data_IF_528546692744
#
_entry.id   IF_528546692744
#
_cell.length_a   1.000
_cell.length_b   1.000
_cell.length_c   1.000
_cell.angle_alpha   90.00
_cell.angle_beta   90.00
_cell.angle_gamma   90.00
#
_symmetry.space_group_name_H-M   'P 1'
#
loop_
_entity.id
_entity.type
_entity.pdbx_description
1 polymer ?
#
# COMPACT_ATOMS: atom_id res chain seq x y z
N UNK A 1 39.82 -19.13 -60.38
CA UNK A 1 39.90 -18.26 -59.59
C UNK A 1 38.29 -18.16 -58.64
N UNK A 2 38.73 -18.23 -57.22
CA UNK A 2 37.52 -17.98 -56.52
C UNK A 2 36.71 -16.84 -55.49
N UNK A 3 35.61 -16.28 -56.28
CA UNK A 3 35.37 -15.41 -56.00
C UNK A 3 34.27 -15.90 -54.47
N UNK A 4 35.01 -15.34 -53.61
CA UNK A 4 33.88 -15.62 -51.85
C UNK A 4 32.87 -14.36 -52.02
N UNK A 5 31.42 -14.72 -51.78
CA UNK A 5 30.37 -13.66 -51.63
C UNK A 5 30.55 -14.17 -50.24
N UNK A 6 30.94 -12.79 -49.95
CA UNK A 6 30.79 -12.18 -48.68
C UNK A 6 28.88 -11.89 -47.98
N UNK A 7 28.44 -12.89 -47.50
CA UNK A 7 27.23 -12.99 -46.95
C UNK A 7 27.14 -12.05 -45.96
N UNK A 8 26.63 -10.82 -45.99
CA UNK A 8 26.29 -9.69 -44.21
C UNK A 8 25.19 -9.83 -43.79
N UNK A 9 25.18 -10.82 -42.56
CA UNK A 9 24.46 -10.89 -41.59
C UNK A 9 23.90 -9.66 -40.65
N UNK A 10 23.44 -8.86 -41.08
CA UNK A 10 23.15 -7.82 -40.19
C UNK A 10 22.16 -8.45 -39.16
N UNK A 11 23.06 -8.80 -37.89
CA UNK A 11 22.22 -9.25 -36.73
C UNK A 11 21.58 -8.16 -36.39
N UNK A 12 20.27 -7.77 -36.07
CA UNK A 12 19.83 -6.74 -35.32
C UNK A 12 19.65 -7.08 -34.14
N UNK A 13 20.74 -6.78 -33.30
CA UNK A 13 20.64 -6.77 -32.00
C UNK A 13 19.53 -5.32 -31.31
N UNK A 14 18.16 -5.95 -31.21
CA UNK A 14 17.00 -5.54 -30.42
C UNK A 14 17.56 -5.29 -29.18
N UNK A 15 18.65 -4.12 -28.61
CA UNK A 15 18.59 -3.76 -27.23
C UNK A 15 17.24 -3.62 -27.09
N UNK A 16 16.22 -4.00 -26.50
CA UNK A 16 15.08 -3.58 -25.54
C UNK A 16 15.86 -3.00 -24.58
N UNK A 17 16.55 -2.15 -24.33
CA UNK A 17 17.39 -1.19 -23.21
C UNK A 17 15.61 -1.27 -22.63
N UNK A 18 14.98 -1.99 -21.96
CA UNK A 18 13.94 -1.72 -20.61
C UNK A 18 15.07 -0.76 -19.74
N UNK A 19 15.07 0.41 -20.26
CA UNK A 19 14.90 1.87 -18.54
C UNK A 19 14.28 1.21 -17.81
N UNK A 20 14.36 0.44 -17.06
CA UNK A 20 14.04 0.05 -15.87
C UNK A 20 14.03 1.26 -15.29
N UNK A 21 13.22 2.41 -15.31
CA UNK A 21 13.29 3.59 -14.05
C UNK A 21 13.62 3.00 -12.78
N UNK A 22 14.75 3.23 -12.12
CA UNK A 22 14.84 2.84 -10.73
C UNK A 22 13.89 3.31 -9.91
N UNK A 23 13.37 2.77 -8.79
CA UNK A 23 11.88 2.68 -8.17
C UNK A 23 12.08 4.28 -7.56
N UNK A 24 11.11 5.21 -7.74
CA UNK A 24 11.06 6.53 -7.34
C UNK A 24 11.91 6.47 -5.48
N UNK A 25 13.13 7.06 -5.27
CA UNK A 25 13.58 6.82 -4.43
C UNK A 25 13.09 7.75 -3.41
N UNK A 26 12.50 7.28 -2.73
CA UNK A 26 12.14 8.03 -1.16
C UNK A 26 12.92 9.40 -0.96
N UNK A 27 12.69 11.11 -1.17
CA UNK A 27 13.63 11.99 -1.05
C UNK A 27 13.07 12.48 0.68
N UNK A 28 14.06 12.77 1.38
CA UNK A 28 13.50 13.32 2.18
C UNK A 28 13.27 14.60 1.79
N UNK A 29 12.23 15.62 2.22
CA UNK A 29 11.76 16.45 1.59
C UNK A 29 11.01 17.65 2.58
N UNK A 30 11.59 17.59 3.86
CA UNK A 30 11.18 18.36 4.91
C UNK A 30 9.79 18.15 5.67
N UNK A 31 9.72 18.99 6.48
CA UNK A 31 8.32 18.32 7.11
C UNK A 31 6.77 18.93 6.26
N UNK A 32 6.29 18.02 5.31
CA UNK A 32 5.18 18.08 4.49
C UNK A 32 5.39 17.53 3.11
N UNK A 33 4.53 18.18 2.68
CA UNK A 33 4.40 17.01 1.06
C UNK A 33 5.54 18.04 0.32
N UNK A 34 5.87 17.91 -0.98
CA UNK A 34 6.23 18.84 -1.85
C UNK A 34 5.82 20.41 -2.14
N UNK A 35 6.01 21.40 -1.56
CA UNK A 35 5.33 22.68 -2.14
C UNK A 35 4.52 23.16 -0.90
N UNK A 36 4.42 22.22 0.19
CA UNK A 36 3.71 22.98 1.65
C UNK A 36 4.51 23.24 2.63
N UNK A 37 5.51 23.56 2.35
CA UNK A 37 6.67 23.65 3.77
C UNK A 37 6.04 25.29 4.23
N UNK A 38 5.20 26.21 3.65
CA UNK A 38 4.59 27.40 4.36
C UNK A 38 3.23 27.00 5.17
N UNK A 39 2.78 25.47 4.91
CA UNK A 39 1.69 25.63 6.05
C UNK A 39 2.07 24.63 7.26
N UNK A 40 3.10 23.99 6.74
CA UNK A 40 4.01 22.96 7.69
C UNK A 40 4.96 23.78 8.14
N UNK A 41 5.82 24.63 8.95
CA UNK A 41 6.74 24.60 9.08
C UNK A 41 7.77 23.74 9.75
N UNK A 42 8.52 23.29 8.94
CA UNK A 42 9.45 22.23 9.22
C UNK A 42 10.18 22.31 10.74
N UNK A 43 10.31 23.79 11.39
CA UNK A 43 10.90 23.96 12.72
C UNK A 43 12.19 23.36 13.34
N UNK A 44 11.96 23.16 14.03
CA UNK A 44 12.74 22.11 15.32
C UNK A 44 12.74 20.47 14.34
N UNK A 45 11.81 19.76 13.95
CA UNK A 45 11.43 18.94 13.10
C UNK A 45 12.16 18.20 12.09
N UNK A 46 12.62 19.12 11.32
CA UNK A 46 12.96 18.84 10.11
C UNK A 46 13.94 17.51 9.82
N UNK A 47 15.17 17.18 10.92
CA UNK A 47 15.44 16.00 11.46
C UNK A 47 14.45 14.56 11.41
N UNK A 48 13.82 15.04 11.73
CA UNK A 48 12.39 13.41 12.44
C UNK A 48 11.54 13.67 10.67
N UNK A 49 11.12 14.64 10.58
CA UNK A 49 10.68 14.84 9.59
C UNK A 49 11.38 13.89 8.09
N UNK A 50 12.54 14.43 7.78
CA UNK A 50 13.46 13.89 7.11
C UNK A 50 13.42 12.03 6.88
N UNK A 51 13.27 11.34 8.49
CA UNK A 51 13.85 10.07 8.88
C UNK A 51 12.25 9.61 8.55
N UNK A 52 11.16 10.28 8.66
CA UNK A 52 9.96 9.70 8.04
C UNK A 52 9.89 9.37 7.21
N UNK A 53 9.96 10.33 5.78
CA UNK A 53 9.95 10.17 4.39
C UNK A 53 10.58 9.19 4.35
N UNK A 54 11.79 8.43 4.77
CA UNK A 54 12.76 8.04 4.45
C UNK A 54 12.31 6.39 4.95
N UNK A 55 11.31 6.46 6.26
CA UNK A 55 10.69 5.59 6.53
C UNK A 55 10.05 4.64 6.01
N UNK A 56 9.24 5.84 4.99
CA UNK A 56 8.25 5.66 3.93
C UNK A 56 8.52 4.89 2.94
N UNK A 57 10.25 4.71 2.62
CA UNK A 57 10.35 3.65 1.47
C UNK A 57 10.58 2.66 2.05
N UNK A 58 10.67 2.30 3.28
CA UNK A 58 10.92 0.73 3.82
C UNK A 58 9.62 -0.31 3.57
N UNK A 59 9.79 -0.64 3.08
CA UNK A 59 8.28 -2.03 2.61
C UNK A 59 8.61 -3.07 3.54
N UNK A 60 9.20 -2.87 4.80
CA UNK A 60 9.36 -4.29 5.90
C UNK A 60 8.89 -3.34 7.14
N UNK A 61 8.19 -1.98 7.06
CA UNK A 61 7.46 -1.20 8.17
C UNK A 61 6.24 -0.65 7.52
N UNK A 62 5.41 -0.55 8.35
CA UNK A 62 3.80 -0.54 7.94
C UNK A 62 4.05 1.09 8.30
N UNK A 63 3.13 2.09 7.46
CA UNK A 63 2.92 3.20 7.82
C UNK A 63 3.19 3.23 8.89
N UNK A 64 1.78 2.89 9.74
CA UNK A 64 1.74 2.95 11.44
C UNK A 64 3.36 3.18 12.32
N UNK A 65 4.12 1.94 11.82
CA UNK A 65 5.30 1.60 12.16
C UNK A 65 5.83 3.19 12.20
N UNK A 66 6.28 3.54 10.65
CA UNK A 66 6.74 5.15 10.33
C UNK A 66 6.21 6.27 11.61
N UNK A 67 5.16 6.18 11.66
CA UNK A 67 4.55 6.83 12.16
C UNK A 67 4.65 6.67 13.50
N UNK A 68 4.76 6.13 14.33
CA UNK A 68 4.92 5.63 15.57
C UNK A 68 6.90 6.54 15.97
N UNK A 69 7.52 5.87 14.93
CA UNK A 69 8.65 6.61 14.82
C UNK A 69 8.98 7.40 14.79
N UNK A 70 8.51 8.29 14.15
CA UNK A 70 8.47 9.55 13.73
C UNK A 70 7.66 10.55 15.03
N UNK A 71 6.64 10.19 15.71
CA UNK A 71 6.53 10.70 17.11
C UNK A 71 7.45 11.05 17.70
N UNK A 72 8.03 9.42 18.29
CA UNK A 72 9.36 9.30 19.42
C UNK A 72 10.60 10.10 19.04
N UNK A 73 10.89 10.25 17.57
CA UNK A 73 12.02 10.90 17.09
C UNK A 73 11.94 12.44 17.41
N UNK A 74 10.49 13.03 17.38
CA UNK A 74 10.34 14.30 17.70
C UNK A 74 9.81 14.74 18.92
N UNK A 75 9.89 13.51 20.22
CA UNK A 75 9.58 13.11 21.25
C UNK A 75 11.38 13.75 22.13
N UNK A 76 12.16 13.17 21.07
CA UNK A 76 13.94 13.00 21.47
C UNK A 76 14.34 14.39 21.74
N UNK A 77 13.88 15.30 20.23
CA UNK A 77 14.25 16.68 20.02
C UNK A 77 13.68 17.38 20.94
N UNK A 78 12.33 17.12 21.41
CA UNK A 78 11.54 17.81 22.59
C UNK A 78 12.29 18.26 24.01
N UNK A 79 13.29 16.26 24.23
CA UNK A 79 13.61 16.37 25.21
C UNK A 79 15.10 16.67 25.37
N UNK A 80 15.89 16.78 24.28
CA UNK A 80 16.81 17.46 23.81
C UNK A 80 16.99 18.87 23.96
N UNK A 81 16.21 19.76 22.92
CA UNK A 81 16.43 21.15 23.07
C UNK A 81 15.66 22.01 23.84
N UNK A 82 14.42 21.68 24.29
CA UNK A 82 13.57 22.00 25.37
C UNK A 82 13.96 21.62 26.61
N UNK A 83 13.40 22.62 28.01
CA UNK A 83 13.18 21.84 29.20
C UNK A 83 11.93 22.72 29.85
N UNK A 84 11.70 21.97 30.88
CA UNK A 84 10.78 22.40 31.94
C UNK A 84 9.24 22.49 31.13
N UNK A 85 8.31 23.46 30.69
CA UNK A 85 7.03 23.19 30.50
C UNK A 85 7.33 23.43 28.89
N UNK A 86 8.34 23.67 28.67
CA UNK A 86 8.82 23.87 27.04
C UNK A 86 8.48 22.71 26.67
N UNK A 87 9.12 21.75 27.07
CA UNK A 87 9.17 20.22 26.63
C UNK A 87 7.62 19.68 26.64
N UNK A 88 6.66 20.11 27.50
CA UNK A 88 5.24 19.55 26.96
C UNK A 88 5.00 20.15 26.44
N UNK A 89 5.08 21.12 25.58
CA UNK A 89 4.62 22.53 24.71
C UNK A 89 4.89 21.62 23.78
N UNK A 90 5.94 21.19 23.10
CA UNK A 90 6.63 20.24 22.21
C UNK A 90 6.79 19.55 21.95
N UNK A 91 5.92 18.27 22.87
CA UNK A 91 5.65 16.99 22.78
C UNK A 91 4.10 17.12 22.10
N UNK A 92 3.32 18.65 22.47
CA UNK A 92 2.02 18.47 22.45
C UNK A 92 1.68 18.83 20.66
N UNK A 93 3.13 19.21 20.54
CA UNK A 93 3.11 19.79 19.06
C UNK A 93 3.17 18.48 17.79
N UNK A 94 4.62 17.89 18.39
CA UNK A 94 4.50 16.14 18.34
C UNK A 94 3.61 15.27 17.93
N UNK A 95 3.07 15.40 19.17
CA UNK A 95 1.44 14.76 19.07
C UNK A 95 0.59 15.18 17.47
N UNK A 96 0.53 16.42 17.46
CA UNK A 96 -0.44 16.96 16.35
C UNK A 96 0.10 16.70 14.90
N UNK A 97 1.75 16.49 14.91
CA UNK A 97 2.48 16.03 13.60
C UNK A 97 1.73 14.44 13.78
N UNK A 98 1.99 13.91 14.58
CA UNK A 98 1.88 12.40 14.40
C UNK A 98 0.38 12.05 14.27
N UNK A 99 -0.50 12.77 14.59
CA UNK A 99 -2.11 12.93 14.04
C UNK A 99 -2.33 13.68 12.83
N UNK A 100 -1.62 14.42 12.45
CA UNK A 100 -1.61 14.86 10.97
C UNK A 100 -0.99 13.56 9.54
N UNK A 101 0.22 12.53 10.40
CA UNK A 101 0.66 11.97 9.09
C UNK A 101 -0.29 10.41 9.15
N UNK A 102 -0.84 10.31 10.52
CA UNK A 102 -1.40 9.04 10.97
C UNK A 102 -2.99 9.02 10.26
N UNK A 103 -3.53 10.17 9.73
CA UNK A 103 -4.45 10.36 9.59
C UNK A 103 -5.45 11.26 8.01
N UNK A 104 -4.12 11.68 7.63
CA UNK A 104 -3.75 12.34 6.31
C UNK A 104 -2.78 12.34 5.62
N UNK A 105 -1.68 11.69 5.54
CA UNK A 105 -0.30 11.24 4.79
C UNK A 105 -1.14 11.19 3.69
N UNK A 106 -2.12 9.86 3.51
CA UNK A 106 -2.85 9.53 2.09
C UNK A 106 -3.07 10.87 1.71
N UNK A 107 -3.89 11.73 1.82
CA UNK A 107 -4.56 12.79 0.83
C UNK A 107 -3.14 13.69 0.63
N UNK A 108 -2.15 13.86 1.04
CA UNK A 108 -1.29 14.40 0.21
C UNK A 108 -0.36 13.87 -0.72
N UNK A 109 -0.27 12.56 -0.89
CA UNK A 109 -0.24 11.47 -1.74
C UNK A 109 -0.92 11.70 -3.20
N UNK A 110 -2.29 11.97 -3.47
CA UNK A 110 -3.05 12.59 -4.59
C UNK A 110 -2.97 14.55 -4.87
N UNK A 111 -2.60 14.78 -3.86
CA UNK A 111 -2.48 16.13 -3.98
C UNK A 111 -0.79 16.86 -4.55
N UNK A 112 0.24 16.06 -4.53
CA UNK A 112 1.60 15.63 -4.96
C UNK A 112 1.31 15.19 -6.49
N UNK A 113 0.19 14.92 -6.77
CA UNK A 113 0.18 14.28 -8.48
C UNK A 113 0.23 12.57 -8.42
N UNK A 114 0.79 12.37 -7.54
CA UNK A 114 0.91 10.78 -7.06
C UNK A 114 -0.20 10.20 -7.68
N UNK A 115 -0.05 9.04 -8.27
CA UNK A 115 -1.06 8.05 -8.74
C UNK A 115 -1.06 6.69 -7.67
N UNK A 116 -2.82 6.52 -6.90
CA UNK A 116 -2.48 5.22 -6.07
C UNK A 116 -3.32 4.46 -6.96
N UNK A 117 -3.09 3.12 -7.71
CA UNK A 117 -3.53 2.16 -8.08
C UNK A 117 -3.52 0.55 -7.97
N UNK A 118 -3.78 -0.17 -8.55
CA UNK A 118 -3.69 -1.68 -8.39
C UNK A 118 -4.52 -2.16 -9.53
N UNK A 119 -4.04 -3.69 -9.70
CA UNK A 119 -4.42 -4.31 -10.68
C UNK A 119 -3.83 -5.86 -10.42
N UNK A 120 -5.14 -6.65 -10.67
CA UNK A 120 -5.19 -8.11 -9.98
C UNK A 120 -4.49 -8.72 -11.76
N UNK A 121 -3.88 -9.27 -10.89
CA UNK A 121 -2.99 -10.42 -12.32
C UNK A 121 -3.60 -11.93 -12.20
N UNK A 122 -3.78 -12.34 -11.28
CA UNK A 122 -4.47 -13.52 -11.04
C UNK A 122 -5.11 -14.02 -10.42
N UNK A 123 -6.33 -14.68 -10.11
CA UNK A 123 -7.05 -15.38 -8.84
C UNK A 123 -6.72 -16.72 -9.45
N UNK A 124 -6.71 -17.76 -8.26
CA UNK A 124 -6.84 -19.07 -8.02
C UNK A 124 -7.39 -19.27 -6.80
N UNK A 125 -8.78 -19.52 -7.57
CA UNK A 125 -9.73 -20.00 -6.43
C UNK A 125 -9.61 -21.77 -6.33
N UNK A 126 -10.22 -22.26 -5.13
CA UNK A 126 -10.14 -23.27 -4.81
C UNK A 126 -11.34 -23.60 -3.94
N UNK A 127 -11.71 -25.11 -3.62
CA UNK A 127 -12.67 -25.63 -2.80
C UNK A 127 -11.33 -26.03 -1.74
N UNK A 128 -11.93 -26.21 -0.55
CA UNK A 128 -11.07 -26.79 0.38
C UNK A 128 -11.79 -27.82 1.57
N UNK A 129 -11.65 -28.97 1.04
CA UNK A 129 -12.47 -30.21 1.45
C UNK A 129 -12.19 -30.27 3.06
N UNK A 130 -13.05 -30.63 4.18
CA UNK A 130 -12.71 -30.45 5.25
C UNK A 130 -13.40 -32.05 5.87
N UNK A 131 -12.91 -32.39 7.14
CA UNK A 131 -12.87 -34.09 7.26
C UNK A 131 -14.91 -33.88 8.16
N UNK A 132 -15.10 -32.42 8.71
CA UNK A 132 -16.02 -31.99 9.64
C UNK A 132 -17.09 -30.84 9.75
N UNK A 133 -17.30 -30.27 8.51
CA UNK A 133 -17.88 -29.30 8.11
C UNK A 133 -18.28 -29.76 6.44
N UNK A 134 -18.89 -28.50 6.49
CA UNK A 134 -19.37 -27.69 5.20
C UNK A 134 -18.11 -26.93 4.40
N UNK A 135 -17.76 -27.68 3.12
CA UNK A 135 -16.37 -27.25 2.25
C UNK A 135 -16.09 -25.90 2.09
N UNK A 136 -15.18 -25.31 2.33
CA UNK A 136 -14.32 -23.90 2.58
C UNK A 136 -13.73 -23.93 0.77
N UNK A 137 -13.97 -22.16 0.98
CA UNK A 137 -13.57 -21.56 -0.17
C UNK A 137 -11.96 -20.66 0.08
N UNK A 138 -11.09 -20.86 -0.86
CA UNK A 138 -10.06 -20.33 -0.88
C UNK A 138 -9.70 -19.12 -2.18
N UNK A 139 -9.56 -18.34 -2.23
CA UNK A 139 -8.55 -17.81 -3.46
C UNK A 139 -7.94 -16.55 -3.31
N UNK A 140 -6.62 -16.96 -4.25
CA UNK A 140 -5.64 -16.35 -3.60
C UNK A 140 -5.08 -15.44 -4.85
N UNK A 141 -4.83 -14.14 -4.85
CA UNK A 141 -5.17 -13.43 -5.64
C UNK A 141 -4.09 -12.56 -6.25
N UNK A 142 -2.81 -13.15 -7.11
CA UNK A 142 -1.71 -11.98 -7.75
C UNK A 142 -1.99 -10.45 -8.25
N UNK A 143 -1.64 -9.61 -7.65
CA UNK A 143 -2.00 -8.31 -7.99
C UNK A 143 -0.94 -7.48 -7.76
N UNK A 144 -0.94 -6.44 -8.82
CA UNK A 144 0.03 -5.51 -9.19
C UNK A 144 0.14 -4.19 -8.74
N UNK A 145 1.15 -3.16 -8.54
CA UNK A 145 1.45 -2.24 -7.45
C UNK A 145 1.45 -1.53 -9.03
N UNK A 146 0.17 -1.25 -9.86
CA UNK A 146 0.48 -0.05 -10.80
C UNK A 146 0.24 1.01 -10.97
N UNK A 147 0.60 1.61 -9.49
CA UNK A 147 0.59 3.25 -9.06
C UNK A 147 2.05 4.01 -9.08
N UNK A 148 2.16 5.13 -8.04
CA UNK A 148 3.61 5.83 -8.43
C UNK A 148 4.12 6.13 -7.14
N UNK A 149 3.53 5.31 -5.65
CA UNK A 149 3.72 5.52 -4.99
C UNK A 149 3.98 3.54 -3.99
N UNK A 150 4.66 3.52 -3.15
CA UNK A 150 4.63 2.17 -2.36
C UNK A 150 3.40 2.58 -1.47
N UNK A 151 2.53 1.56 -0.73
CA UNK A 151 1.16 1.79 -0.37
C UNK A 151 0.99 0.31 -0.31
N UNK A 152 0.24 -0.01 0.76
CA UNK A 152 -0.82 -0.73 1.89
C UNK A 152 -1.83 -1.50 0.81
N UNK A 153 -2.13 -2.75 0.63
CA UNK A 153 -3.47 -3.26 0.07
C UNK A 153 -3.79 -4.28 0.86
N UNK A 154 -5.09 -4.41 0.42
CA UNK A 154 -5.72 -5.38 1.32
C UNK A 154 -6.89 -5.91 0.11
N UNK A 155 -7.53 -7.10 0.26
CA UNK A 155 -8.78 -7.77 -0.24
C UNK A 155 -9.81 -7.98 0.30
N UNK A 156 -10.68 -8.00 -0.36
CA UNK A 156 -12.45 -8.02 0.24
C UNK A 156 -13.02 -9.17 -0.84
N UNK A 157 -13.75 -10.23 0.00
CA UNK A 157 -14.21 -11.20 -0.38
C UNK A 157 -15.90 -10.94 0.20
N UNK A 158 -16.85 -11.10 -1.51
CA UNK A 158 -18.00 -10.95 -1.13
C UNK A 158 -19.04 -12.26 -2.11
N UNK A 159 -19.89 -12.43 -1.30
CA UNK A 159 -20.89 -13.56 -1.83
C UNK A 159 -21.58 -12.64 -2.56
N UNK A 160 -22.40 -13.61 -3.97
CA UNK A 160 -22.99 -13.30 -4.75
C UNK A 160 -24.35 -12.33 -4.65
N UNK A 161 -24.56 -12.48 -2.77
CA UNK A 161 -26.00 -12.08 -2.46
C UNK A 161 -25.34 -10.08 -2.13
N UNK A 162 -23.66 -9.87 -2.63
CA UNK A 162 -23.20 -8.47 -1.99
C UNK A 162 -22.51 -8.45 -0.49
N UNK A 163 -22.80 -9.52 -0.18
CA UNK A 163 -22.05 -9.63 1.87
C UNK A 163 -20.79 -9.93 2.19
N UNK A 164 -20.07 -9.14 2.44
CA UNK A 164 -18.84 -9.13 2.76
C UNK A 164 -18.69 -10.27 3.88
N UNK A 165 -17.56 -11.24 3.07
CA UNK A 165 -17.56 -12.83 3.60
C UNK A 165 -15.88 -11.90 5.03
N UNK A 166 -15.10 -12.30 3.91
CA UNK A 166 -13.75 -12.09 4.69
C UNK A 166 -12.88 -10.65 4.07
N UNK A 167 -12.24 -10.37 5.06
CA UNK A 167 -11.23 -9.29 4.64
C UNK A 167 -9.80 -9.81 4.53
N UNK A 168 -8.61 -9.83 4.01
CA UNK A 168 -7.51 -10.18 3.99
C UNK A 168 -6.42 -9.34 3.58
N UNK A 169 -5.13 -9.25 4.15
CA UNK A 169 -5.15 -9.61 5.43
C UNK A 169 -4.85 -8.99 6.84
N UNK A 170 -5.71 -9.91 7.87
CA UNK A 170 -6.56 -9.83 9.40
C UNK A 170 -5.75 -8.85 10.34
N UNK A 171 -4.29 -9.20 10.17
CA UNK A 171 -3.54 -8.30 11.17
C UNK A 171 -2.20 -7.21 10.65
N UNK A 172 -2.41 -7.18 9.31
CA UNK A 172 -1.25 -6.24 8.70
C UNK A 172 -1.25 -6.28 7.40
N UNK A 173 -1.23 -4.95 6.50
CA UNK A 173 -1.84 -4.79 5.15
C UNK A 173 -0.84 -5.09 4.24
N UNK A 174 -0.70 -5.73 3.15
CA UNK A 174 0.07 -6.22 2.14
C UNK A 174 1.21 -4.51 1.74
N UNK A 175 1.99 -4.57 2.14
CA UNK A 175 3.14 -3.41 1.39
C UNK A 175 3.54 -3.84 0.00
N UNK A 176 3.08 -2.93 -1.07
CA UNK A 176 4.05 -2.89 -2.18
C UNK A 176 4.57 -2.23 -3.08
N UNK A 177 5.79 -2.49 -3.22
CA UNK A 177 6.32 -1.24 -4.15
C UNK A 177 5.87 -1.15 -5.59
N UNK A 178 6.18 0.30 -6.06
CA UNK A 178 5.43 0.56 -7.14
C UNK A 178 5.93 -0.40 -8.84
N UNK A 179 5.38 -1.40 -9.43
CA UNK A 179 6.24 -1.65 -10.06
C UNK A 179 5.88 -3.40 -9.74
N UNK A 180 6.19 -3.65 -8.89
CA UNK A 180 6.24 -5.29 -8.13
C UNK A 180 4.45 -6.18 -8.38
N UNK A 181 4.76 -7.20 -7.63
CA UNK A 181 3.39 -7.60 -7.60
C UNK A 181 3.68 -8.68 -5.89
N UNK A 182 2.49 -8.89 -5.20
CA UNK A 182 2.31 -9.19 -3.85
C UNK A 182 1.07 -10.45 -4.54
N UNK A 183 1.61 -11.42 -3.66
CA UNK A 183 -0.27 -12.45 -3.93
C UNK A 183 -0.37 -12.60 -1.57
N UNK A 184 -1.99 -12.45 -1.78
CA UNK A 184 -2.81 -12.68 -0.45
C UNK A 184 -4.26 -13.73 -0.53
N UNK A 185 -3.99 -13.94 0.48
CA UNK A 185 -5.47 -15.17 0.04
C UNK A 185 -6.68 -14.31 0.72
N UNK A 186 -7.94 -14.57 0.31
CA UNK A 186 -8.91 -14.31 1.30
C UNK A 186 -10.00 -15.74 1.17
N UNK A 187 -10.89 -16.03 1.93
CA UNK A 187 -11.80 -17.26 2.10
C UNK A 187 -12.66 -17.41 3.19
N UNK A 188 -12.80 -18.42 3.38
CA UNK A 188 -14.09 -18.61 4.71
C UNK A 188 -13.30 -19.35 5.79
N UNK A 189 -11.93 -19.25 5.81
CA UNK A 189 -11.29 -20.23 6.80
C UNK A 189 -11.53 -20.11 8.32
N UNK A 190 -12.89 -19.20 8.31
CA UNK A 190 -13.03 -18.93 9.89
C UNK A 190 -14.39 -20.41 10.23
N UNK A 191 -14.46 -19.81 11.58
CA UNK A 191 -15.56 -20.48 12.24
C UNK A 191 -17.02 -20.90 11.75
N UNK A 192 -17.47 -19.42 10.79
CA UNK A 192 -18.62 -19.54 10.74
C UNK A 192 -18.93 -19.03 8.98
N UNK A 193 -18.50 -18.58 8.27
CA UNK A 193 -18.41 -18.47 6.85
C UNK A 193 -18.05 -19.68 6.04
N UNK A 194 -18.72 -20.35 5.01
CA UNK A 194 -18.54 -21.52 4.33
C UNK A 194 -18.95 -20.97 2.49
N UNK A 195 -18.34 -22.20 1.75
CA UNK A 195 -17.97 -21.78 0.38
C UNK A 195 -20.06 -21.30 0.21
N UNK A 196 -21.19 -22.81 0.94
CA UNK A 196 -22.24 -22.05 0.93
C UNK A 196 -22.88 -20.26 0.72
N UNK A 197 -21.92 -20.04 1.75
CA UNK A 197 -22.75 -18.27 1.97
C UNK A 197 -21.86 -17.64 0.91
N UNK A 198 -20.93 -18.15 -0.33
CA UNK A 198 -20.65 -17.50 -1.02
C UNK A 198 -21.83 -17.08 -2.26
N UNK A 199 -22.43 -18.57 -2.21
CA UNK A 199 -23.46 -18.63 -3.52
C UNK A 199 -23.07 -19.31 -4.59
N UNK A 200 -23.70 -18.64 -6.31
CA UNK A 200 -22.89 -19.79 -7.36
C UNK A 200 -21.57 -18.92 -7.73
N UNK A 201 -21.88 -17.77 -7.35
CA UNK A 201 -20.30 -16.53 -7.62
C UNK A 201 -20.32 -15.82 -6.70
N UNK A 202 -18.86 -15.48 -6.68
CA UNK A 202 -18.39 -14.65 -5.56
C UNK A 202 -17.38 -13.16 -6.59
N UNK A 203 -16.96 -12.29 -5.36
CA UNK A 203 -16.61 -11.00 -5.72
C UNK A 203 -14.79 -10.80 -5.10
N UNK A 204 -14.12 -10.09 -5.74
CA UNK A 204 -12.77 -10.33 -5.23
C UNK A 204 -12.82 -8.79 -5.70
N UNK A 205 -12.67 -7.63 -4.35
CA UNK A 205 -12.33 -6.45 -4.71
C UNK A 205 -10.76 -6.45 -3.90
N UNK A 206 -10.31 -5.73 -4.55
CA UNK A 206 -8.46 -5.02 -4.48
C UNK A 206 -8.63 -3.37 -3.96
N UNK A 207 -8.27 -3.52 -2.91
CA UNK A 207 -8.18 -1.98 -2.17
C UNK A 207 -6.75 -1.81 -2.10
N UNK A 208 -6.81 -0.34 -1.80
CA UNK A 208 -5.42 0.55 -1.43
C UNK A 208 -5.42 1.38 -0.38
N UNK A 209 -4.61 1.38 0.26
CA UNK A 209 -4.79 2.69 1.29
C UNK A 209 -4.45 4.03 0.15
N UNK A 210 -5.48 4.65 0.08
CA UNK A 210 -5.67 5.75 -0.35
C UNK A 210 -6.67 6.66 0.08
N UNK A 211 -6.34 8.11 -0.11
CA UNK A 211 -7.33 9.03 0.13
C UNK A 211 -8.35 9.06 -0.32
N UNK A 212 -9.73 8.87 0.37
CA UNK A 212 -10.85 9.00 -0.43
C UNK A 212 -11.26 9.89 -0.58
N UNK A 213 -12.44 10.01 -1.48
CA UNK A 213 -13.20 11.16 -2.11
C UNK A 213 -13.95 12.54 -0.44
N UNK A 214 -13.84 11.37 0.41
CA UNK A 214 -14.73 12.26 1.59
C UNK A 214 -13.85 12.03 2.57
N UNK A 215 -13.31 13.23 3.32
CA UNK A 215 -12.69 13.91 4.71
C UNK A 215 -12.93 13.18 5.68
N UNK A 216 -14.37 12.71 5.67
CA UNK A 216 -14.80 12.02 7.36
C UNK A 216 -14.31 10.27 6.39
N UNK A 217 -14.26 9.52 5.85
CA UNK A 217 -14.03 8.33 5.10
C UNK A 217 -12.41 8.04 5.72
N UNK A 218 -11.82 9.20 5.24
CA UNK A 218 -10.33 9.39 5.72
C UNK A 218 -9.77 9.34 7.56
N UNK A 219 -10.85 9.69 8.03
CA UNK A 219 -10.70 9.35 9.54
C UNK A 219 -11.52 7.75 10.36
N UNK A 220 -12.06 6.96 9.20
CA UNK A 220 -12.15 5.84 9.78
C UNK A 220 -12.31 4.49 8.89
N UNK A 221 -11.92 4.72 7.95
CA UNK A 221 -11.34 3.67 6.73
C UNK A 221 -10.63 4.12 5.33
N UNK A 222 -9.53 4.29 5.27
CA UNK A 222 -9.34 5.35 4.12
C UNK A 222 -8.53 3.89 2.48
N UNK A 223 -8.86 2.82 3.35
CA UNK A 223 -8.82 1.72 2.04
C UNK A 223 -10.16 1.73 0.39
N UNK A 224 -9.39 2.18 -0.91
CA UNK A 224 -10.29 2.37 -1.60
C UNK A 224 -10.25 1.21 -2.81
N UNK A 225 -11.46 1.15 -3.17
CA UNK A 225 -11.51 -0.04 -4.65
C UNK A 225 -10.95 0.49 -5.89
N UNK A 226 -9.67 -0.53 -6.22
CA UNK A 226 -8.70 0.15 -7.29
C UNK A 226 -8.99 -0.99 -8.36
N UNK A 227 -9.47 -2.11 -7.98
CA UNK A 227 -9.97 -3.33 -8.98
C UNK A 227 -11.13 -4.42 -8.66
N UNK A 228 -11.23 -5.38 -9.47
CA UNK A 228 -11.83 -6.29 -9.21
C UNK A 228 -12.30 -7.37 -9.86
N UNK A 229 -12.78 -8.77 -9.12
CA UNK A 229 -12.84 -9.90 -9.93
C UNK A 229 -13.99 -10.85 -9.44
N UNK A 230 -14.81 -11.25 -10.54
CA UNK A 230 -15.82 -11.79 -10.45
C UNK A 230 -15.76 -13.50 -11.41
N UNK A 231 -16.22 -14.90 -9.87
CA UNK A 231 -15.71 -15.78 -10.17
C UNK A 231 -16.94 -16.70 -10.46
N UNK A 232 -17.55 -18.11 -10.63
CA UNK A 232 -17.72 -18.86 -10.60
C UNK A 232 -17.55 -19.67 -8.99
N UNK A 233 -18.15 -19.95 -8.01
CA UNK A 233 -17.82 -20.95 -7.01
C UNK A 233 -17.13 -22.26 -7.51
N UNK A 234 -16.67 -22.76 -7.08
CA UNK A 234 -15.74 -24.31 -7.80
C UNK A 234 -16.57 -25.58 -6.51
#
# INVERSE_FOLDING_TARGET
>A
MKSKLLTLTIAICLLFSFWIAPPAIAQANGCGPQNFDFLIPDGSFTEACNRHDLCYSDVNIDQAGCDRRFQQDMYAICERDYSGSNVSYCKAIADYYYRAVANFGEVFITLDGRKVSGEIVTVNARRIDDWLGDDEFEACVTFKNNGTVNTEYDLELYSQSGSLIDREPDTYEVNVQVGYSAQTCVGTDGIYPSISDLGNQYKIILRVDAPSESLLANLVNDFVAVDWYEGNTP
#
